data_IF_193789173038
#
_entry.id   IF_193789173038
#
_cell.length_a   1.000
_cell.length_b   1.000
_cell.length_c   1.000
_cell.angle_alpha   90.00
_cell.angle_beta   90.00
_cell.angle_gamma   90.00
#
_symmetry.space_group_name_H-M   'P 1'
#
loop_
_entity.id
_entity.type
_entity.pdbx_description
1 polymer ?
#
# COMPACT_ATOMS: atom_id res chain seq x y z
N UNK A 1 2.98 26.38 -60.24
CA UNK A 1 2.23 27.59 -61.21
C UNK A 1 3.31 28.64 -60.97
N UNK A 2 3.33 29.57 -59.43
CA UNK A 2 4.08 30.50 -59.57
C UNK A 2 5.37 31.20 -59.94
N UNK A 3 6.14 30.00 -59.42
CA UNK A 3 7.52 30.11 -59.99
C UNK A 3 7.83 30.11 -61.11
N UNK A 4 6.77 29.24 -63.01
CA UNK A 4 7.00 29.35 -63.89
C UNK A 4 6.98 30.87 -64.60
N UNK A 5 5.71 31.49 -64.04
CA UNK A 5 5.32 32.62 -64.41
C UNK A 5 6.23 33.62 -64.18
N UNK A 6 7.03 33.65 -62.39
CA UNK A 6 8.09 34.85 -62.01
C UNK A 6 9.18 34.25 -63.21
N UNK A 7 9.44 33.28 -63.86
CA UNK A 7 10.86 32.94 -64.40
C UNK A 7 10.39 33.86 -66.08
N UNK A 8 8.57 33.61 -66.51
CA UNK A 8 8.21 33.91 -68.07
C UNK A 8 8.40 35.93 -67.82
N UNK A 9 8.46 36.36 -66.66
CA UNK A 9 8.27 37.82 -66.28
C UNK A 9 9.65 38.12 -66.66
N UNK A 10 10.73 37.33 -65.59
CA UNK A 10 11.96 37.61 -65.91
C UNK A 10 12.86 37.57 -67.63
N UNK A 11 12.17 36.81 -67.90
CA UNK A 11 12.62 36.24 -69.74
C UNK A 11 11.51 37.03 -70.50
N UNK A 12 10.79 37.72 -70.47
CA UNK A 12 10.16 38.42 -71.16
C UNK A 12 10.84 40.09 -71.11
N UNK A 13 10.84 40.71 -69.67
CA UNK A 13 12.07 41.76 -69.20
C UNK A 13 12.83 41.64 -69.80
N UNK A 14 13.79 40.83 -69.92
CA UNK A 14 15.03 40.36 -70.65
C UNK A 14 14.66 41.00 -72.12
N UNK A 15 13.71 40.65 -72.56
CA UNK A 15 13.69 41.02 -74.56
C UNK A 15 12.93 42.19 -74.34
N UNK A 16 12.85 42.81 -73.24
CA UNK A 16 12.63 44.45 -73.36
C UNK A 16 13.61 45.42 -73.64
N UNK A 17 15.26 44.39 -73.66
CA UNK A 17 16.31 45.40 -73.32
C UNK A 17 16.71 46.21 -74.69
N UNK A 18 16.16 47.48 -74.57
CA UNK A 18 16.98 48.50 -76.15
C UNK A 18 18.43 48.00 -75.94
N UNK A 19 18.84 48.21 -76.97
CA UNK A 19 20.37 48.02 -77.16
C UNK A 19 21.47 49.03 -76.50
N UNK A 20 21.97 48.79 -75.79
CA UNK A 20 22.84 50.38 -74.61
C UNK A 20 23.41 50.45 -75.85
N UNK A 21 23.25 51.74 -76.08
CA UNK A 21 23.93 52.55 -76.99
C UNK A 21 25.43 52.99 -76.04
N UNK A 22 26.45 53.24 -76.26
CA UNK A 22 27.53 53.36 -75.91
C UNK A 22 27.45 54.64 -76.28
N UNK A 23 27.79 55.56 -75.51
CA UNK A 23 28.03 57.04 -76.09
C UNK A 23 29.46 57.51 -75.75
N UNK A 24 30.11 57.33 -77.29
CA UNK A 24 31.55 58.06 -77.28
C UNK A 24 31.66 59.63 -77.03
N UNK A 25 32.32 60.02 -75.89
CA UNK A 25 32.67 61.41 -75.14
C UNK A 25 31.73 61.69 -74.34
N UNK A 26 31.15 60.98 -72.83
CA UNK A 26 30.86 61.34 -71.61
C UNK A 26 30.80 61.00 -70.47
N UNK A 27 32.32 60.45 -69.83
CA UNK A 27 31.94 59.82 -68.23
C UNK A 27 31.66 59.19 -68.08
N UNK A 28 31.18 58.40 -66.84
CA UNK A 28 30.83 57.43 -66.03
C UNK A 28 29.28 57.78 -66.45
N UNK A 29 28.03 57.30 -67.41
CA UNK A 29 26.62 57.54 -67.13
C UNK A 29 26.15 57.83 -66.26
N UNK A 30 26.37 56.64 -65.26
CA UNK A 30 25.64 57.19 -63.82
C UNK A 30 26.19 58.38 -62.91
N UNK A 31 26.90 58.85 -63.77
CA UNK A 31 27.31 60.50 -62.57
C UNK A 31 27.62 61.64 -63.05
N UNK A 32 26.67 61.70 -64.69
CA UNK A 32 26.50 62.88 -65.43
C UNK A 32 24.85 63.25 -64.70
N UNK A 33 25.07 64.54 -63.76
CA UNK A 33 24.10 64.87 -63.07
C UNK A 33 22.68 65.36 -63.84
N UNK A 34 22.65 65.11 -65.05
CA UNK A 34 21.66 65.55 -66.14
C UNK A 34 20.67 64.23 -65.76
N UNK A 35 21.00 63.40 -65.58
CA UNK A 35 19.79 62.19 -65.11
C UNK A 35 19.24 61.64 -63.79
N UNK A 36 19.90 62.98 -63.06
CA UNK A 36 19.99 62.51 -61.33
C UNK A 36 18.13 62.42 -60.77
N UNK A 37 17.66 63.78 -61.52
CA UNK A 37 16.37 63.81 -61.10
C UNK A 37 15.40 62.46 -61.63
N UNK A 38 15.84 62.49 -62.33
CA UNK A 38 14.80 60.99 -62.98
C UNK A 38 15.39 59.72 -62.27
N UNK A 39 16.41 59.50 -61.72
CA UNK A 39 16.98 58.40 -61.08
C UNK A 39 16.26 58.38 -59.83
N UNK A 40 16.59 59.82 -59.11
CA UNK A 40 15.36 60.09 -57.76
C UNK A 40 13.80 59.72 -58.19
N UNK A 41 13.62 60.45 -58.99
CA UNK A 41 12.03 59.85 -59.32
C UNK A 41 11.69 58.68 -59.35
N UNK A 42 12.54 57.72 -60.22
CA UNK A 42 12.45 56.48 -60.46
C UNK A 42 12.55 55.62 -59.12
N UNK A 43 14.00 55.67 -58.18
CA UNK A 43 13.84 55.49 -56.91
C UNK A 43 13.25 55.55 -56.04
N UNK A 44 12.25 56.62 -55.72
CA UNK A 44 11.25 57.03 -54.74
C UNK A 44 10.42 56.14 -55.08
N UNK A 45 9.69 55.88 -56.74
CA UNK A 45 8.38 55.40 -56.64
C UNK A 45 8.86 53.95 -56.18
N UNK A 46 9.86 53.38 -57.15
CA UNK A 46 10.37 51.91 -56.47
C UNK A 46 10.40 51.28 -55.08
N UNK A 47 11.08 52.07 -54.42
CA UNK A 47 11.21 52.03 -52.90
C UNK A 47 9.96 52.44 -52.03
N UNK A 48 8.64 53.21 -52.60
CA UNK A 48 7.74 53.62 -52.09
C UNK A 48 6.99 52.11 -52.11
N UNK A 49 6.75 51.93 -53.13
CA UNK A 49 6.20 50.65 -53.56
C UNK A 49 6.72 49.48 -52.59
N UNK A 50 7.94 49.27 -52.61
CA UNK A 50 8.45 48.44 -52.25
C UNK A 50 8.06 48.67 -50.13
N UNK A 51 7.91 50.09 -49.90
CA UNK A 51 8.22 50.23 -48.40
C UNK A 51 6.69 49.39 -48.50
N UNK A 52 5.49 49.73 -48.59
CA UNK A 52 4.24 49.89 -48.69
C UNK A 52 3.82 48.25 -48.69
N UNK A 53 4.52 47.73 -49.58
CA UNK A 53 5.08 46.05 -49.69
C UNK A 53 4.89 45.07 -48.29
N UNK A 54 6.38 45.87 -47.84
CA UNK A 54 7.34 45.26 -46.64
C UNK A 54 5.98 45.72 -45.46
N UNK A 55 5.60 46.94 -45.32
CA UNK A 55 5.00 47.47 -44.60
C UNK A 55 3.78 46.89 -44.33
N UNK A 56 2.63 46.40 -44.98
CA UNK A 56 1.74 46.21 -45.23
C UNK A 56 1.25 44.59 -45.77
N UNK A 57 2.35 44.53 -45.89
CA UNK A 57 2.18 42.41 -46.23
C UNK A 57 3.06 42.13 -45.68
N UNK A 58 4.45 41.73 -45.66
CA UNK A 58 5.58 41.12 -45.03
C UNK A 58 5.59 41.16 -43.20
N UNK A 59 5.77 42.43 -42.81
CA UNK A 59 5.78 42.96 -41.23
C UNK A 59 4.54 42.52 -40.92
N UNK A 60 3.11 42.23 -41.21
CA UNK A 60 2.20 41.80 -40.46
C UNK A 60 2.08 40.09 -40.02
N UNK A 61 2.74 39.45 -41.04
CA UNK A 61 2.87 38.24 -41.39
C UNK A 61 3.65 37.69 -40.23
N UNK A 62 4.42 38.68 -40.15
CA UNK A 62 5.61 38.27 -39.34
C UNK A 62 5.51 38.31 -37.80
N UNK A 63 4.84 39.65 -37.64
CA UNK A 63 3.81 39.98 -36.37
C UNK A 63 2.85 39.00 -35.60
N UNK A 64 2.30 38.25 -36.52
CA UNK A 64 1.01 37.36 -36.69
C UNK A 64 1.94 36.08 -36.25
N UNK A 65 3.08 35.46 -36.67
CA UNK A 65 3.52 34.08 -36.58
C UNK A 65 4.23 34.68 -35.08
N UNK A 66 4.75 35.65 -34.75
CA UNK A 66 5.63 35.64 -33.10
C UNK A 66 4.15 35.68 -32.19
N UNK A 67 3.34 36.26 -32.49
CA UNK A 67 2.03 36.59 -31.33
C UNK A 67 1.23 34.91 -31.06
N UNK A 68 1.21 34.25 -31.80
CA UNK A 68 1.17 32.77 -32.20
C UNK A 68 1.96 32.18 -31.69
N UNK A 69 3.65 32.11 -31.46
CA UNK A 69 4.28 31.84 -30.74
C UNK A 69 4.29 32.11 -29.47
N UNK A 70 4.17 33.34 -29.21
CA UNK A 70 4.22 34.05 -27.63
C UNK A 70 2.88 33.40 -27.28
N UNK A 71 1.64 33.14 -27.79
CA UNK A 71 0.72 32.74 -27.31
C UNK A 71 0.66 31.14 -26.88
N UNK A 72 1.17 30.47 -27.99
CA UNK A 72 1.92 29.10 -27.56
C UNK A 72 2.41 28.77 -26.34
N UNK A 73 3.48 29.74 -25.82
CA UNK A 73 4.82 29.70 -24.75
C UNK A 73 4.05 29.94 -23.46
N UNK A 74 2.61 31.02 -23.60
CA UNK A 74 2.23 31.42 -22.40
C UNK A 74 1.12 30.01 -22.30
N UNK A 75 0.32 29.72 -22.97
CA UNK A 75 -0.46 28.43 -22.68
C UNK A 75 0.48 26.95 -22.20
N UNK A 76 1.20 27.13 -22.95
CA UNK A 76 1.83 25.64 -22.06
C UNK A 76 2.51 25.63 -21.07
N UNK A 77 2.84 27.25 -20.62
CA UNK A 77 3.22 27.59 -19.41
C UNK A 77 2.50 27.52 -17.82
N UNK A 78 1.20 27.59 -18.63
CA UNK A 78 -0.05 27.83 -17.88
C UNK A 78 -0.58 26.90 -17.47
N UNK A 79 -0.41 25.69 -18.82
CA UNK A 79 -0.81 23.82 -19.28
C UNK A 79 0.42 23.53 -17.80
N UNK A 80 1.69 23.75 -18.22
CA UNK A 80 2.58 22.78 -17.04
C UNK A 80 2.45 23.58 -15.51
N UNK A 81 2.01 24.70 -15.34
CA UNK A 81 1.75 25.31 -14.01
C UNK A 81 0.82 24.53 -12.89
N UNK A 82 -0.74 24.20 -13.96
CA UNK A 82 -1.73 23.54 -13.51
C UNK A 82 -1.40 21.96 -13.45
N UNK A 83 -0.55 21.69 -14.03
CA UNK A 83 -0.45 19.91 -13.98
C UNK A 83 0.47 19.75 -12.92
N UNK A 84 1.30 20.95 -12.51
CA UNK A 84 2.74 21.20 -11.38
C UNK A 84 1.52 20.84 -9.91
N UNK A 85 0.57 21.67 -10.28
CA UNK A 85 -0.48 22.31 -8.53
C UNK A 85 -1.20 21.03 -8.61
N UNK A 86 -2.11 20.35 -9.82
CA UNK A 86 -2.77 18.94 -9.70
C UNK A 86 -1.70 17.67 -8.97
N UNK A 87 -0.39 17.99 -9.71
CA UNK A 87 0.39 16.60 -9.01
C UNK A 87 0.48 16.73 -7.55
N UNK A 88 0.60 18.27 -7.17
CA UNK A 88 1.06 18.27 -5.47
C UNK A 88 0.00 18.25 -4.75
N UNK A 89 -1.20 18.67 -5.21
CA UNK A 89 -2.29 18.05 -4.72
C UNK A 89 -2.67 16.75 -4.53
N UNK A 90 -2.26 15.76 -5.52
CA UNK A 90 -2.35 14.54 -5.44
C UNK A 90 -1.15 13.51 -4.60
N UNK A 91 -0.22 14.33 -4.66
CA UNK A 91 1.46 13.85 -3.75
C UNK A 91 0.53 14.11 -2.17
N UNK A 92 0.21 15.24 -2.04
CA UNK A 92 -0.55 15.67 -0.42
C UNK A 92 -1.90 14.04 -0.36
N UNK A 93 -2.99 14.20 -0.86
CA UNK A 93 -3.62 13.03 -0.91
C UNK A 93 -3.15 11.75 -0.41
N UNK A 94 -2.66 11.54 -1.50
CA UNK A 94 -1.88 9.78 -1.16
C UNK A 94 -1.14 10.29 -0.03
N UNK A 95 -0.01 11.08 0.10
CA UNK A 95 0.21 11.27 1.38
C UNK A 95 -0.75 10.68 2.76
N UNK A 96 -1.84 11.74 2.68
CA UNK A 96 -2.89 11.47 3.83
C UNK A 96 -3.11 10.06 3.39
N UNK A 97 -4.30 9.60 2.55
CA UNK A 97 -4.04 8.12 2.25
C UNK A 97 -3.06 7.21 2.92
N UNK A 98 -1.61 6.99 2.89
CA UNK A 98 -0.83 6.79 3.23
C UNK A 98 -0.72 6.10 4.74
N UNK A 99 -0.43 7.96 5.14
CA UNK A 99 -0.59 8.14 6.91
C UNK A 99 -1.95 7.03 7.85
N UNK A 100 -3.44 7.65 7.04
CA UNK A 100 -4.41 7.06 7.49
C UNK A 100 -4.41 5.71 7.14
N UNK A 101 -3.78 5.19 6.58
CA UNK A 101 -3.90 3.13 6.28
C UNK A 101 -2.89 2.77 7.41
N UNK A 102 -1.89 3.37 7.61
CA UNK A 102 -0.82 2.92 8.26
C UNK A 102 -1.45 3.21 10.11
N UNK A 103 -2.24 4.27 10.13
CA UNK A 103 -2.86 4.34 11.26
C UNK A 103 -4.02 3.51 11.54
N UNK A 104 -4.85 3.12 10.24
CA UNK A 104 -5.89 2.21 10.59
C UNK A 104 -5.39 0.88 10.55
N UNK A 105 -4.47 0.74 10.41
CA UNK A 105 -3.62 -1.16 10.57
C UNK A 105 -3.44 -1.01 11.60
N UNK A 106 -2.50 -0.01 12.33
CA UNK A 106 -1.96 0.48 13.81
C UNK A 106 -3.37 -0.18 14.80
N UNK A 107 -4.88 0.69 14.48
CA UNK A 107 -5.70 0.07 14.96
C UNK A 107 -6.20 -1.26 15.42
N UNK A 108 -6.31 -1.45 13.76
CA UNK A 108 -6.65 -2.85 13.61
C UNK A 108 -6.28 -4.36 14.01
N UNK A 109 -4.74 -4.31 14.39
CA UNK A 109 -3.51 -4.65 15.22
C UNK A 109 -4.14 -4.96 16.75
N UNK A 110 -3.99 -3.75 17.09
CA UNK A 110 -4.45 -3.45 18.38
C UNK A 110 -5.34 -3.79 18.91
N UNK A 111 -6.58 -3.57 18.15
CA UNK A 111 -8.29 -4.09 18.50
C UNK A 111 -8.11 -6.02 18.56
N UNK A 112 -7.49 -6.29 17.39
CA UNK A 112 -7.24 -8.02 17.32
C UNK A 112 -6.61 -8.27 18.30
N UNK A 113 -5.68 -7.49 19.20
CA UNK A 113 -5.01 -8.41 19.96
C UNK A 113 -4.95 -8.16 21.07
N UNK A 114 -6.18 -7.06 21.64
CA UNK A 114 -6.86 -7.17 22.43
C UNK A 114 -8.27 -8.15 22.87
N UNK A 115 -8.71 -8.29 21.51
CA UNK A 115 -9.60 -9.47 21.44
C UNK A 115 -8.93 -11.11 21.95
N UNK A 116 -7.88 -10.93 21.44
CA UNK A 116 -7.13 -12.39 21.53
C UNK A 116 -6.94 -12.79 23.05
N UNK A 117 -6.46 -11.77 23.56
CA UNK A 117 -5.99 -11.72 24.69
C UNK A 117 -7.11 -11.48 25.71
N UNK A 118 -8.06 -11.40 25.43
CA UNK A 118 -9.22 -11.22 25.91
C UNK A 118 -10.24 -12.99 25.98
N UNK A 119 -9.80 -13.41 24.59
CA UNK A 119 -10.52 -14.62 24.69
C UNK A 119 -9.17 -16.03 25.05
N UNK A 120 -8.24 -15.40 25.35
CA UNK A 120 -6.94 -15.78 26.17
C UNK A 120 -7.36 -16.25 27.24
N UNK A 121 -8.00 -14.82 28.48
CA UNK A 121 -7.88 -15.18 29.26
C UNK A 121 -9.44 -15.65 29.53
N UNK A 122 -10.49 -15.67 29.00
CA UNK A 122 -11.81 -16.57 29.21
C UNK A 122 -11.32 -17.72 29.40
N UNK A 123 -10.61 -18.37 27.98
CA UNK A 123 -10.28 -20.02 27.92
C UNK A 123 -9.53 -20.04 29.49
N UNK A 124 -8.92 -19.42 30.08
CA UNK A 124 -7.68 -19.67 31.18
C UNK A 124 -8.73 -19.58 32.24
N UNK A 125 -9.48 -18.86 32.74
CA UNK A 125 -10.94 -19.10 33.47
C UNK A 125 -11.50 -20.12 33.34
N UNK A 126 -11.78 -20.45 32.43
CA UNK A 126 -13.38 -21.61 32.22
C UNK A 126 -11.94 -23.03 32.41
N UNK A 127 -10.70 -22.96 31.94
CA UNK A 127 -9.84 -24.37 32.12
C UNK A 127 -9.48 -24.23 33.55
N UNK A 128 -9.13 -23.15 34.21
CA UNK A 128 -9.00 -23.18 35.93
C UNK A 128 -10.27 -23.95 36.96
N UNK A 129 -11.76 -23.32 36.20
CA UNK A 129 -12.76 -23.81 36.80
C UNK A 129 -13.00 -24.99 36.62
N UNK A 130 -12.51 -25.49 35.01
CA UNK A 130 -12.41 -27.27 34.73
C UNK A 130 -11.97 -28.15 35.96
N UNK A 131 -10.23 -27.71 35.78
CA UNK A 131 -9.25 -28.33 36.36
C UNK A 131 -9.66 -27.95 38.06
N UNK A 132 -10.05 -27.03 38.75
CA UNK A 132 -10.60 -27.08 40.34
C UNK A 132 -11.65 -28.02 40.14
N UNK A 133 -12.90 -28.58 39.22
CA UNK A 133 -13.91 -29.35 39.80
C UNK A 133 -13.02 -30.88 40.01
N UNK A 134 -12.26 -30.95 38.37
CA UNK A 134 -11.82 -32.18 38.19
C UNK A 134 -10.63 -32.50 39.72
N UNK A 135 -9.94 -32.00 40.19
CA UNK A 135 -9.27 -31.91 41.49
C UNK A 135 -10.17 -32.33 42.92
N UNK A 136 -11.42 -31.72 42.80
CA UNK A 136 -12.46 -31.69 43.56
C UNK A 136 -12.78 -33.30 43.58
N UNK A 137 -13.51 -33.27 42.44
CA UNK A 137 -14.01 -35.04 42.24
C UNK A 137 -12.89 -36.18 43.03
N UNK A 138 -11.54 -35.95 41.98
CA UNK A 138 -10.28 -36.75 42.52
C UNK A 138 -10.36 -36.80 44.20
N UNK A 139 -10.03 -35.59 44.68
CA UNK A 139 -10.31 -35.44 46.15
C UNK A 139 -11.61 -36.57 46.75
N UNK A 140 -12.37 -36.16 46.09
CA UNK A 140 -13.63 -36.85 46.77
C UNK A 140 -13.71 -38.19 46.33
N UNK A 141 -13.02 -38.51 45.96
CA UNK A 141 -12.81 -40.14 45.11
C UNK A 141 -11.74 -40.75 45.82
N UNK A 142 -10.63 -39.97 46.45
CA UNK A 142 -9.72 -40.38 47.23
C UNK A 142 -10.08 -40.60 48.39
N UNK A 143 -10.94 -40.09 49.52
CA UNK A 143 -11.65 -39.39 50.36
C UNK A 143 -12.50 -40.90 50.21
N UNK A 144 -13.23 -41.39 49.55
CA UNK A 144 -14.14 -42.75 49.12
C UNK A 144 -13.35 -43.97 49.85
N UNK A 145 -12.61 -43.80 48.61
CA UNK A 145 -11.28 -45.18 48.56
C UNK A 145 -10.92 -45.25 50.08
N UNK A 146 -10.41 -44.24 50.89
CA UNK A 146 -9.71 -43.89 52.20
C UNK A 146 -11.00 -44.26 52.96
N UNK A 147 -12.02 -43.87 52.82
CA UNK A 147 -13.17 -44.84 53.70
C UNK A 147 -13.49 -46.10 53.73
N UNK A 148 -13.46 -46.57 52.06
CA UNK A 148 -13.86 -47.89 52.16
C UNK A 148 -12.38 -49.02 51.97
N UNK A 149 -11.39 -48.01 52.21
CA UNK A 149 -10.16 -49.48 52.29
C UNK A 149 -10.29 -50.50 53.46
N UNK A 150 -10.57 -49.86 55.04
CA UNK A 150 -10.81 -50.64 56.17
C UNK A 150 -11.68 -51.94 55.85
N UNK A 151 -12.67 -51.77 55.15
CA UNK A 151 -13.97 -52.47 54.71
C UNK A 151 -13.20 -53.50 53.93
N UNK A 152 -12.44 -53.00 52.87
CA UNK A 152 -12.09 -53.94 51.96
C UNK A 152 -10.88 -54.56 52.41
N UNK A 153 -9.63 -54.01 53.88
CA UNK A 153 -8.67 -54.87 54.24
C UNK A 153 -9.38 -55.68 55.21
N UNK A 154 -10.40 -55.77 56.11
CA UNK A 154 -10.89 -56.20 56.71
C UNK A 154 -11.55 -57.53 56.44
N UNK A 155 -12.44 -57.63 55.04
CA UNK A 155 -12.62 -58.47 54.42
C UNK A 155 -11.75 -59.78 53.31
N UNK A 156 -10.32 -59.27 53.32
CA UNK A 156 -9.42 -59.55 52.94
C UNK A 156 -8.63 -60.53 53.64
N UNK A 157 -8.63 -59.51 54.87
CA UNK A 157 -8.01 -60.57 56.11
C UNK A 157 -8.79 -61.23 56.54
N UNK A 158 -9.89 -61.47 56.34
CA UNK A 158 -10.92 -62.73 57.28
C UNK A 158 -10.58 -64.13 55.76
N UNK A 159 -10.88 -63.78 54.80
CA UNK A 159 -10.58 -64.55 53.24
C UNK A 159 -9.08 -65.18 53.45
N UNK A 160 -8.11 -64.50 53.61
CA UNK A 160 -6.99 -64.99 54.05
C UNK A 160 -6.84 -66.07 55.47
N UNK A 161 -7.06 -65.56 56.52
CA UNK A 161 -6.73 -65.91 57.22
C UNK A 161 -7.56 -67.39 57.76
N UNK A 162 -8.73 -67.57 56.96
CA UNK A 162 -9.58 -68.42 56.77
C UNK A 162 -8.96 -69.89 55.88
N UNK A 163 -8.42 -69.25 54.56
CA UNK A 163 -7.69 -70.04 53.51
C UNK A 163 -6.15 -70.47 54.66
N UNK A 164 -5.31 -69.25 55.19
CA UNK A 164 -4.38 -70.05 55.95
C UNK A 164 -4.86 -70.84 56.91
N UNK A 165 -5.67 -70.67 58.19
CA UNK A 165 -6.35 -72.32 58.90
C UNK A 165 -7.07 -73.26 58.11
N UNK A 166 -7.28 -73.17 57.18
CA UNK A 166 -7.90 -74.50 56.12
C UNK A 166 -6.23 -75.19 55.47
N UNK A 167 -4.94 -74.63 55.34
CA UNK A 167 -4.11 -75.12 54.74
C UNK A 167 -3.02 -75.50 56.02
N UNK A 168 -3.38 -74.79 56.91
CA UNK A 168 -2.15 -75.25 58.35
C UNK A 168 -2.89 -76.41 59.47
N UNK A 169 -4.39 -76.14 59.27
CA UNK A 169 -4.71 -77.30 60.45
C UNK A 169 -5.68 -78.25 60.16
N UNK A 170 -6.02 -78.06 58.83
CA UNK A 170 -7.30 -78.60 57.98
C UNK A 170 -8.63 -79.28 58.49
N UNK A 171 -8.77 -77.82 58.95
CA UNK A 171 -10.34 -77.73 60.17
C UNK A 171 -10.72 -75.98 59.55
N UNK A 172 -11.91 -76.40 58.86
CA UNK A 172 -12.74 -75.37 58.40
C UNK A 172 -13.77 -75.03 59.79
N UNK A 173 -12.97 -73.34 60.03
CA UNK A 173 -13.28 -72.63 60.86
C UNK A 173 -14.38 -72.16 60.73
N UNK A 174 -15.61 -71.52 61.35
CA UNK A 174 -16.74 -70.75 60.95
C UNK A 174 -16.12 -69.38 60.93
N UNK A 175 -16.47 -68.36 59.75
CA UNK A 175 -16.19 -67.49 59.60
C UNK A 175 -16.95 -66.55 59.78
N UNK A 176 -17.77 -66.54 60.67
CA UNK A 176 -18.69 -65.70 61.76
C UNK A 176 -17.30 -65.49 62.96
N UNK A 177 -17.01 -66.48 63.34
CA UNK A 177 -15.78 -66.33 64.40
C UNK A 177 -14.40 -65.41 63.98
N UNK A 178 -13.85 -66.17 62.78
CA UNK A 178 -12.75 -65.58 62.00
C UNK A 178 -12.66 -64.05 61.91
N UNK A 179 -14.36 -63.73 61.66
CA UNK A 179 -14.81 -61.90 60.94
C UNK A 179 -14.55 -61.54 62.60
N UNK A 180 -15.38 -61.85 63.47
CA UNK A 180 -15.40 -61.41 64.63
C UNK A 180 -13.31 -61.19 65.56
N UNK A 181 -13.29 -61.87 65.22
CA UNK A 181 -11.64 -61.55 66.03
C UNK A 181 -11.04 -60.77 65.26
N UNK A 182 -10.79 -60.60 63.93
CA UNK A 182 -9.90 -59.70 63.08
C UNK A 182 -11.12 -58.56 62.80
N UNK A 183 -11.98 -58.11 63.05
CA UNK A 183 -12.90 -57.67 63.70
C UNK A 183 -12.60 -56.54 64.85
N UNK A 184 -12.59 -57.20 66.38
CA UNK A 184 -11.60 -57.11 67.12
C UNK A 184 -10.18 -56.50 66.95
N UNK A 185 -9.58 -56.71 66.37
CA UNK A 185 -7.66 -56.82 65.89
C UNK A 185 -7.77 -55.29 65.36
N UNK A 186 -8.91 -55.47 64.13
CA UNK A 186 -8.49 -54.48 63.60
C UNK A 186 -8.96 -52.75 64.43
N UNK A 187 -10.47 -52.92 65.06
CA UNK A 187 -10.52 -51.51 65.66
C UNK A 187 -9.83 -51.52 66.64
N UNK A 188 -8.85 -52.52 67.40
CA UNK A 188 -7.84 -52.09 68.60
C UNK A 188 -6.13 -51.61 68.05
N UNK A 189 -6.30 -51.83 66.75
CA UNK A 189 -5.61 -50.99 65.68
C UNK A 189 -5.57 -49.92 65.02
N UNK A 190 -7.17 -49.69 64.76
CA UNK A 190 -7.75 -48.14 63.67
C UNK A 190 -7.37 -47.35 64.69
N UNK A 191 -7.37 -47.35 65.90
CA UNK A 191 -7.33 -46.18 66.98
C UNK A 191 -5.67 -45.69 66.97
N UNK A 192 -4.89 -46.67 66.89
CA UNK A 192 -3.67 -45.99 66.53
C UNK A 192 -3.02 -45.84 65.53
N UNK A 193 -3.41 -45.87 64.19
CA UNK A 193 -3.21 -45.09 63.06
C UNK A 193 -3.71 -44.62 62.09
N UNK A 194 -5.43 -44.31 62.75
CA UNK A 194 -6.36 -42.99 61.74
C UNK A 194 -7.08 -42.52 62.59
N UNK A 195 -7.14 -42.37 64.16
CA UNK A 195 -7.27 -41.48 65.51
C UNK A 195 -6.41 -40.45 65.00
N UNK A 196 -7.36 -39.02 65.15
CA UNK A 196 -6.52 -37.94 64.92
C UNK A 196 -5.20 -37.60 65.97
#
# INVERSE_FOLDING_TARGET
MIKKIFFQLIFLSFLFLEEAFASESGGMPQLNPEFWISQIFWLTITFGILYLVLSKLILPKISANLEIRKSQILENIEAAEKQREESELKIEEYEKIVQNSKNEAKNYFNQARGKVLKDINLKKEALDKELNKEIQKAETEIQEFRNKAPQKINKIAVETSADLLQQLIGAEINNSSISAIVDDLSRKKMDKYYGN
#
